data_IF_882485756836
#
_entry.id   IF_882485756836
#
_cell.length_a   1.000
_cell.length_b   1.000
_cell.length_c   1.000
_cell.angle_alpha   90.00
_cell.angle_beta   90.00
_cell.angle_gamma   90.00
#
_symmetry.space_group_name_H-M   'P 1'
#
loop_
_entity.id
_entity.type
_entity.pdbx_description
1 polymer ?
#
# COMPACT_ATOMS: atom_id res chain seq x y z
N UNK A 1 -24.18 10.82 -22.64
CA UNK A 1 -24.32 9.74 -21.70
C UNK A 1 -22.21 9.95 -21.20
N UNK A 2 -21.53 9.74 -20.02
CA UNK A 2 -20.36 10.62 -20.58
C UNK A 2 -19.91 8.99 -19.94
N UNK A 3 -18.94 8.38 -20.65
CA UNK A 3 -17.96 7.35 -20.14
C UNK A 3 -16.86 8.02 -20.43
N UNK A 4 -16.65 8.28 -18.64
CA UNK A 4 -15.60 8.95 -18.62
C UNK A 4 -15.23 9.11 -16.92
N UNK A 5 -14.66 8.89 -16.22
CA UNK A 5 -13.60 8.12 -16.37
C UNK A 5 -13.89 6.88 -15.39
N UNK A 6 -14.28 5.53 -15.79
CA UNK A 6 -14.30 4.39 -14.51
C UNK A 6 -12.64 3.70 -14.82
N UNK A 7 -12.24 3.80 -15.63
CA UNK A 7 -10.49 3.72 -16.38
C UNK A 7 -9.69 4.07 -15.38
N UNK A 8 -10.17 5.82 -14.73
CA UNK A 8 -9.22 6.23 -13.37
C UNK A 8 -9.08 5.36 -12.15
N UNK A 9 -10.47 4.09 -12.38
CA UNK A 9 -10.43 3.75 -10.42
C UNK A 9 -8.85 2.50 -11.04
N UNK A 10 -9.39 1.76 -11.67
CA UNK A 10 -8.11 0.92 -12.48
C UNK A 10 -6.65 1.53 -12.29
N UNK A 11 -6.23 2.34 -13.13
CA UNK A 11 -4.98 3.24 -13.24
C UNK A 11 -4.68 3.46 -11.66
N UNK A 12 -5.34 3.95 -10.88
CA UNK A 12 -4.94 4.04 -9.61
C UNK A 12 -4.61 3.07 -8.76
N UNK A 13 -4.81 2.08 -9.41
CA UNK A 13 -4.73 0.66 -8.54
C UNK A 13 -2.96 0.79 -7.70
N UNK A 14 -2.07 1.31 -8.56
CA UNK A 14 -0.59 1.01 -8.55
C UNK A 14 -0.05 2.13 -7.44
N UNK A 15 -1.06 3.44 -7.85
CA UNK A 15 -1.03 4.02 -6.12
C UNK A 15 -1.57 4.22 -5.02
N UNK A 16 -2.49 3.50 -5.54
CA UNK A 16 -3.33 2.82 -4.05
C UNK A 16 -2.54 1.42 -3.13
N UNK A 17 -1.94 0.92 -4.14
CA UNK A 17 -1.09 -0.34 -3.25
C UNK A 17 -0.03 0.48 -2.91
N UNK A 18 0.75 1.67 -3.40
CA UNK A 18 1.77 2.28 -3.01
C UNK A 18 1.45 3.29 -1.73
N UNK A 19 0.50 3.70 -1.81
CA UNK A 19 0.43 4.90 -0.62
C UNK A 19 0.47 4.21 0.72
N UNK A 20 1.01 5.11 1.49
CA UNK A 20 1.23 5.18 3.09
C UNK A 20 0.08 4.33 3.85
N UNK A 21 -0.90 5.17 3.79
CA UNK A 21 -1.96 4.23 4.63
C UNK A 21 -2.44 2.89 4.06
N UNK A 22 -2.38 2.36 3.01
CA UNK A 22 -2.47 1.38 2.29
C UNK A 22 -1.38 0.39 3.10
N UNK A 23 -0.35 0.56 2.88
CA UNK A 23 0.81 -0.30 3.36
C UNK A 23 1.06 -0.37 5.09
N UNK A 24 0.81 0.59 5.42
CA UNK A 24 0.52 0.77 7.03
C UNK A 24 -0.56 -0.21 7.49
N UNK A 25 -1.64 -0.35 7.12
CA UNK A 25 -3.00 -1.22 6.84
C UNK A 25 -2.30 -3.00 6.92
N UNK A 26 -1.58 -2.81 5.93
CA UNK A 26 -0.71 -4.26 5.80
C UNK A 26 -0.07 -4.35 6.51
N UNK A 27 1.14 -3.57 7.34
CA UNK A 27 1.56 -4.20 8.54
C UNK A 27 1.13 -5.10 9.13
N UNK A 28 -0.27 -5.03 10.08
CA UNK A 28 -1.05 -5.58 10.70
C UNK A 28 -1.51 -7.15 10.29
N UNK A 29 -0.84 -7.27 9.64
CA UNK A 29 -1.95 -8.67 8.82
C UNK A 29 -0.96 -9.64 9.19
N UNK A 30 -1.96 -10.58 9.87
CA UNK A 30 -1.57 -12.01 10.56
C UNK A 30 -0.11 -13.10 9.58
N UNK A 31 0.85 -13.17 9.90
CA UNK A 31 1.59 -13.98 9.16
C UNK A 31 2.41 -14.76 9.53
N UNK A 32 2.61 -16.34 9.39
CA UNK A 32 3.30 -17.39 10.00
C UNK A 32 4.77 -17.65 10.62
N UNK A 33 5.04 -17.36 11.41
CA UNK A 33 6.56 -17.43 12.31
C UNK A 33 6.43 -18.95 12.09
N UNK A 34 7.99 -19.53 10.86
CA UNK A 34 8.40 -21.03 10.72
C UNK A 34 7.19 -21.78 10.65
N UNK A 35 7.48 -22.95 10.59
CA UNK A 35 6.49 -24.24 10.54
C UNK A 35 5.97 -24.47 11.46
N UNK A 36 6.32 -24.00 12.65
CA UNK A 36 6.26 -24.28 14.11
C UNK A 36 4.77 -23.97 14.49
N UNK A 37 4.12 -23.22 13.87
CA UNK A 37 2.50 -22.57 13.94
C UNK A 37 1.88 -21.44 15.07
N UNK A 38 3.11 -20.44 14.91
CA UNK A 38 3.38 -19.18 15.51
C UNK A 38 2.43 -17.81 14.52
N UNK A 39 1.93 -16.97 14.75
CA UNK A 39 1.65 -15.95 13.87
C UNK A 39 1.91 -14.65 14.38
N UNK A 40 2.53 -13.67 13.90
CA UNK A 40 2.80 -12.63 14.36
C UNK A 40 2.69 -11.51 12.82
N UNK A 41 2.29 -9.84 13.43
CA UNK A 41 2.43 -9.07 12.17
C UNK A 41 3.00 -9.43 11.60
N UNK A 42 2.88 -8.52 10.28
CA UNK A 42 3.79 -8.32 8.91
C UNK A 42 5.10 -7.57 9.44
N UNK A 43 5.21 -6.75 10.19
CA UNK A 43 5.66 -5.36 10.52
C UNK A 43 6.90 -6.46 11.22
N UNK A 44 6.40 -7.22 12.62
CA UNK A 44 7.38 -8.11 13.39
C UNK A 44 8.06 -8.94 12.06
N UNK A 45 7.11 -9.79 11.65
CA UNK A 45 8.00 -10.46 10.28
C UNK A 45 9.08 -10.10 9.66
N UNK A 46 9.20 -8.67 9.47
CA UNK A 46 10.21 -7.94 8.64
C UNK A 46 11.34 -7.79 9.28
N UNK A 47 10.98 -7.56 10.50
CA UNK A 47 12.31 -7.33 11.71
C UNK A 47 12.76 -8.62 12.00
N UNK A 48 12.16 -10.00 12.15
CA UNK A 48 12.71 -11.13 12.55
C UNK A 48 13.59 -11.31 11.42
N UNK A 49 13.60 -10.91 10.44
CA UNK A 49 14.29 -11.78 9.22
C UNK A 49 15.90 -11.83 9.84
N UNK A 50 16.47 -13.00 9.48
CA UNK A 50 18.34 -13.27 9.84
C UNK A 50 19.05 -12.41 9.32
N UNK A 51 18.65 -11.47 7.87
CA UNK A 51 19.28 -10.30 7.78
C UNK A 51 17.93 -9.48 7.14
N UNK A 52 18.29 -8.30 7.48
CA UNK A 52 17.21 -7.43 7.22
C UNK A 52 17.33 -6.62 5.88
N UNK A 53 17.30 -7.44 4.88
CA UNK A 53 17.52 -7.35 3.33
C UNK A 53 17.12 -6.01 3.14
N UNK A 54 16.24 -5.49 3.81
CA UNK A 54 15.63 -4.01 3.78
C UNK A 54 16.64 -2.98 3.92
N UNK A 55 17.63 -3.54 4.70
CA UNK A 55 18.57 -2.09 4.91
C UNK A 55 19.79 -2.34 3.80
N UNK A 56 19.83 -3.19 3.05
CA UNK A 56 20.77 -3.58 1.68
C UNK A 56 19.90 -2.94 0.58
N UNK A 57 18.83 -3.07 0.57
CA UNK A 57 17.51 -2.31 -0.52
C UNK A 57 17.90 -0.70 -0.35
N UNK A 58 17.80 -0.20 1.09
CA UNK A 58 17.86 1.03 1.08
C UNK A 58 19.09 1.76 0.64
N UNK A 59 20.70 0.66 1.27
CA UNK A 59 21.80 0.94 0.72
C UNK A 59 22.53 0.71 -0.39
N UNK A 60 21.10 0.58 -1.79
CA UNK A 60 21.88 0.36 -2.51
C UNK A 60 21.17 2.09 -3.06
N UNK A 61 22.19 3.01 -3.21
CA UNK A 61 22.05 3.97 -4.05
C UNK A 61 21.94 4.04 -5.04
N UNK A 62 21.27 4.10 -6.16
CA UNK A 62 21.04 4.32 -7.57
C UNK A 62 21.94 3.93 -8.23
N UNK A 63 22.50 2.42 -8.89
CA UNK A 63 24.21 2.84 -9.69
C UNK A 63 23.70 2.84 -11.02
N UNK A 64 22.88 3.70 -11.09
CA UNK A 64 23.37 4.08 -12.52
C UNK A 64 24.71 4.26 -12.64
N UNK A 65 25.35 3.98 -13.55
CA UNK A 65 27.00 3.42 -13.88
C UNK A 65 27.61 4.94 -13.56
N UNK A 66 28.74 4.94 -13.52
CA UNK A 66 29.82 5.73 -12.97
C UNK A 66 29.41 6.79 -11.56
N UNK A 67 30.08 6.27 -10.87
CA UNK A 67 31.24 7.11 -9.82
C UNK A 67 30.81 8.00 -8.79
N UNK A 68 31.73 7.72 -7.24
CA UNK A 68 31.50 8.56 -6.22
C UNK A 68 30.98 8.43 -5.26
N UNK A 69 31.48 7.77 -4.19
CA UNK A 69 31.46 8.55 -2.99
C UNK A 69 30.29 7.76 -1.91
N UNK A 70 30.34 6.79 -0.69
CA UNK A 70 29.70 6.27 0.65
C UNK A 70 29.24 8.13 1.33
N UNK A 71 28.45 7.71 1.79
CA UNK A 71 27.90 8.15 3.14
C UNK A 71 27.25 7.22 4.33
N UNK A 72 27.30 7.20 5.87
CA UNK A 72 27.16 6.73 6.77
C UNK A 72 26.07 7.34 6.99
N UNK A 73 24.95 6.36 8.09
CA UNK A 73 24.09 6.94 8.86
C UNK A 73 23.67 5.75 9.87
N UNK A 74 24.22 6.50 11.08
CA UNK A 74 24.11 6.00 12.77
C UNK A 74 22.72 5.70 13.16
N UNK A 75 22.36 4.72 13.89
CA UNK A 75 21.26 4.71 14.59
C UNK A 75 20.82 4.64 15.69
N UNK A 76 19.70 5.08 16.05
CA UNK A 76 18.85 5.75 17.19
C UNK A 76 17.62 5.64 17.45
N UNK A 77 17.11 5.61 18.44
CA UNK A 77 15.80 4.61 19.06
C UNK A 77 14.32 5.08 19.11
N UNK A 78 14.11 4.34 19.08
CA UNK A 78 12.28 4.08 19.94
C UNK A 78 11.20 5.28 18.94
N UNK A 79 10.04 4.71 18.09
CA UNK A 79 8.81 5.52 18.64
C UNK A 79 7.68 4.61 18.08
N UNK A 80 6.04 5.71 18.52
CA UNK A 80 4.93 4.57 18.07
C UNK A 80 4.18 5.66 16.96
N UNK A 81 3.71 4.73 16.24
CA UNK A 81 2.71 5.36 15.07
C UNK A 81 1.33 5.73 15.74
N UNK A 82 0.57 7.23 15.26
CA UNK A 82 -0.58 7.28 15.47
C UNK A 82 -1.37 8.49 14.43
N UNK A 83 -2.28 7.94 14.42
CA UNK A 83 -3.11 9.12 13.45
C UNK A 83 -3.90 10.20 13.78
N UNK A 84 -3.65 10.88 13.74
CA UNK A 84 -4.34 12.51 14.24
C UNK A 84 -4.85 13.54 13.43
N UNK A 85 -6.25 13.09 13.17
CA UNK A 85 -6.84 14.07 12.33
C UNK A 85 -6.82 14.07 10.45
N UNK A 86 -6.53 13.01 10.31
CA UNK A 86 -6.34 12.37 8.99
C UNK A 86 -4.76 13.10 8.74
N UNK A 87 -3.87 13.56 9.60
CA UNK A 87 -2.09 13.16 9.64
C UNK A 87 -1.69 12.13 10.05
N UNK A 88 -0.80 11.04 9.37
CA UNK A 88 -0.13 10.02 10.30
C UNK A 88 1.49 10.63 10.03
N UNK A 89 1.70 10.54 11.46
CA UNK A 89 2.62 10.41 11.80
C UNK A 89 3.71 9.32 12.04
N UNK A 90 4.79 8.86 11.07
CA UNK A 90 5.62 7.89 10.63
C UNK A 90 6.86 7.88 11.34
N UNK A 91 7.40 7.49 12.34
CA UNK A 91 8.20 6.65 13.03
C UNK A 91 9.59 6.41 12.00
N UNK A 92 10.65 6.64 11.97
CA UNK A 92 11.98 6.67 11.51
C UNK A 92 12.23 5.15 10.74
N UNK A 93 11.42 3.94 11.64
CA UNK A 93 11.67 2.89 11.40
C UNK A 93 10.79 2.08 10.48
N UNK A 94 9.65 3.00 10.69
CA UNK A 94 8.17 2.71 10.03
C UNK A 94 8.30 3.25 8.55
N UNK A 95 8.94 4.24 8.24
CA UNK A 95 9.36 5.57 6.57
C UNK A 95 9.98 4.33 6.14
N UNK A 96 11.14 3.70 6.75
CA UNK A 96 12.25 2.92 6.17
C UNK A 96 11.58 1.71 5.51
N UNK A 97 10.85 1.07 6.33
CA UNK A 97 10.02 -0.47 6.15
C UNK A 97 8.58 0.11 5.02
N UNK A 98 8.09 1.04 4.91
CA UNK A 98 7.41 1.52 4.19
C UNK A 98 7.88 1.66 2.38
N UNK A 99 9.01 2.45 2.54
CA UNK A 99 9.72 2.73 1.59
C UNK A 99 10.16 1.25 0.75
N UNK A 100 11.02 0.63 1.52
CA UNK A 100 11.11 -1.04 1.07
C UNK A 100 9.88 -1.62 0.67
N UNK A 101 8.69 -1.89 1.32
CA UNK A 101 7.64 -2.27 0.91
C UNK A 101 6.34 -2.04 -0.27
N UNK A 102 7.19 0.12 -0.38
CA UNK A 102 6.40 0.26 -1.84
C UNK A 102 7.33 -0.98 -3.18
N UNK A 103 8.60 -1.23 -2.65
CA UNK A 103 9.17 -1.89 -4.19
C UNK A 103 9.68 -2.77 -4.33
N UNK A 104 8.12 -3.60 -3.13
CA UNK A 104 7.94 -5.37 -3.29
C UNK A 104 6.59 -5.22 -3.41
N UNK A 105 5.66 -5.05 -2.68
CA UNK A 105 4.64 -4.99 -3.06
C UNK A 105 4.05 -3.81 -4.27
N UNK A 106 4.01 -4.69 -5.73
CA UNK A 106 4.03 -3.72 -7.16
C UNK A 106 2.47 -4.21 -7.72
N UNK A 107 1.70 -2.60 -7.81
CA UNK A 107 1.01 -3.23 -8.53
C UNK A 107 0.73 -2.72 -10.05
N UNK A 108 0.58 -3.15 -10.94
CA UNK A 108 0.78 -2.71 -12.54
C UNK A 108 -0.62 -3.11 -12.77
N UNK A 109 -0.90 -2.26 -14.30
CA UNK A 109 -1.84 -1.99 -14.46
C UNK A 109 -1.89 -2.44 -16.53
N UNK A 110 -2.24 -3.24 -17.01
CA UNK A 110 -2.07 -3.39 -18.02
C UNK A 110 -3.33 -2.69 -18.99
N UNK A 111 -2.31 -1.75 -20.23
CA UNK A 111 -3.48 -0.76 -20.50
C UNK A 111 -4.39 -1.35 -21.65
N UNK A 112 -4.16 -2.78 -21.79
CA UNK A 112 -4.66 -3.16 -23.36
C UNK A 112 -6.35 -3.93 -22.26
N UNK A 113 -6.18 -4.86 -21.46
CA UNK A 113 -6.85 -5.57 -20.90
C UNK A 113 -7.57 -4.94 -19.69
N UNK A 114 -6.85 -3.61 -19.17
CA UNK A 114 -7.09 -3.25 -17.30
C UNK A 114 -7.27 -3.51 -16.92
N UNK A 115 -6.43 -5.25 -16.58
CA UNK A 115 -6.24 -6.10 -15.70
C UNK A 115 -5.02 -5.72 -14.81
N UNK A 116 -5.73 -5.40 -13.39
CA UNK A 116 -4.56 -5.00 -12.49
C UNK A 116 -3.48 -6.50 -12.11
N UNK A 117 -2.49 -6.40 -12.26
CA UNK A 117 -1.23 -7.40 -11.39
C UNK A 117 -0.52 -7.04 -10.59
N UNK A 118 -1.11 -7.91 -9.28
CA UNK A 118 -0.56 -7.53 -8.06
C UNK A 118 0.59 -8.45 -7.57
N UNK A 119 1.67 -8.02 -7.50
CA UNK A 119 3.07 -8.66 -6.96
C UNK A 119 3.93 -8.90 -6.08
N UNK A 120 3.84 -9.67 -4.88
CA UNK A 120 4.89 -9.29 -3.77
C UNK A 120 6.15 -10.36 -3.83
N UNK A 121 7.13 -9.48 -3.20
CA UNK A 121 8.60 -10.31 -2.97
C UNK A 121 8.57 -10.10 -1.61
N UNK A 122 8.55 -11.64 -1.16
CA UNK A 122 9.28 -11.43 0.37
C UNK A 122 10.46 -12.81 0.08
N UNK A 123 10.91 -12.93 2.00
CA UNK A 123 12.06 -13.99 1.73
C UNK A 123 11.24 -15.13 2.08
N UNK A 124 10.12 -15.21 2.45
CA UNK A 124 9.21 -16.34 2.70
C UNK A 124 8.31 -16.35 1.96
N UNK A 125 8.19 -17.22 0.97
CA UNK A 125 7.11 -17.90 -0.09
C UNK A 125 5.92 -18.11 0.26
N UNK A 126 5.28 -18.38 1.52
CA UNK A 126 4.39 -18.53 2.47
C UNK A 126 3.36 -17.31 2.65
N UNK A 127 4.62 -16.12 3.37
CA UNK A 127 4.12 -14.77 3.62
C UNK A 127 4.28 -14.21 2.56
N UNK A 128 5.24 -14.37 1.37
CA UNK A 128 4.15 -13.48 -0.07
C UNK A 128 3.19 -13.87 -0.65
N UNK A 129 2.86 -14.96 -0.42
CA UNK A 129 1.58 -15.55 -0.94
C UNK A 129 0.34 -14.93 0.28
N UNK A 130 0.18 -15.18 1.04
CA UNK A 130 -0.47 -14.32 2.52
C UNK A 130 -0.65 -13.11 2.18
N UNK A 131 0.48 -12.32 1.64
CA UNK A 131 0.48 -10.75 2.18
C UNK A 131 0.00 -10.06 0.25
N UNK A 132 0.38 -10.76 -0.67
CA UNK A 132 -0.16 -10.84 -1.78
C UNK A 132 -1.76 -10.57 -2.08
N UNK A 133 -2.41 -12.18 -1.40
CA UNK A 133 -3.89 -11.83 -1.43
C UNK A 133 -4.28 -11.10 -0.71
N UNK A 134 -3.85 -11.25 0.51
CA UNK A 134 -4.41 -9.87 1.49
C UNK A 134 -4.14 -7.90 1.34
N UNK A 135 -3.30 -7.87 0.06
CA UNK A 135 -3.16 -6.91 -0.87
C UNK A 135 -4.03 -6.51 -1.69
N UNK A 136 -4.64 -7.87 -2.45
CA UNK A 136 -6.09 -7.81 -3.80
C UNK A 136 -6.86 -7.64 -2.68
N UNK A 137 -7.21 -8.31 -1.47
CA UNK A 137 -8.75 -8.06 -0.91
C UNK A 137 -8.42 -6.85 -0.32
N UNK A 138 -7.57 -5.94 -0.23
CA UNK A 138 -7.65 -4.62 0.51
C UNK A 138 -7.65 -3.87 -0.70
N UNK A 139 -7.53 -4.12 -1.72
CA UNK A 139 -7.51 -3.25 -3.21
C UNK A 139 -8.65 -2.98 -3.62
N UNK A 140 -9.44 -4.08 -3.33
CA UNK A 140 -10.55 -4.64 -3.87
C UNK A 140 -11.56 -3.53 -2.67
N UNK A 141 -11.38 -3.80 -1.62
CA UNK A 141 -12.31 -3.07 -0.62
C UNK A 141 -11.88 -1.50 -0.76
N UNK A 142 -10.66 -0.86 -0.82
CA UNK A 142 -10.88 0.68 -1.31
C UNK A 142 -11.36 0.80 -2.51
N UNK A 143 -11.38 0.16 -3.82
CA UNK A 143 -12.05 0.33 -5.10
C UNK A 143 -13.64 0.33 -4.93
N UNK A 144 -14.14 -0.54 -3.77
CA UNK A 144 -15.66 -0.73 -3.52
C UNK A 144 -15.91 0.04 -3.10
N UNK A 145 -15.52 0.73 -1.82
CA UNK A 145 -14.93 2.00 -0.77
C UNK A 145 -15.55 3.28 -1.57
N UNK A 146 -14.71 3.39 -2.69
CA UNK A 146 -14.87 4.65 -3.62
C UNK A 146 -16.11 4.92 -4.27
N UNK A 147 -16.12 3.93 -5.18
CA UNK A 147 -17.41 3.31 -5.91
C UNK A 147 -18.76 3.52 -5.37
N UNK A 148 -18.66 2.84 -4.07
CA UNK A 148 -19.85 3.22 -2.74
C UNK A 148 -20.05 4.75 -2.59
N UNK A 149 -18.81 5.53 -2.01
CA UNK A 149 -19.44 6.33 -1.35
C UNK A 149 -19.41 7.97 -3.33
N UNK A 150 -19.24 7.35 -4.00
CA UNK A 150 -19.62 8.11 -5.79
C UNK A 150 -21.34 8.27 -5.80
N UNK A 151 -21.35 6.84 -5.75
CA UNK A 151 -22.74 6.06 -5.92
C UNK A 151 -23.73 7.39 -5.03
N UNK A 152 -23.39 7.26 -3.60
CA UNK A 152 -24.03 8.04 -2.63
C UNK A 152 -24.39 9.31 -2.58
N UNK A 153 -22.96 10.57 -3.30
CA UNK A 153 -22.47 11.61 -3.40
C UNK A 153 -23.65 11.58 -4.79
N UNK A 154 -23.69 10.71 -5.60
CA UNK A 154 -24.06 11.12 -7.37
C UNK A 154 -25.67 11.32 -6.87
N UNK A 155 -26.01 10.16 -6.08
CA UNK A 155 -27.52 10.19 -5.43
C UNK A 155 -28.01 11.08 -4.81
N UNK A 156 -27.27 11.62 -3.74
CA UNK A 156 -27.53 13.25 -2.87
C UNK A 156 -27.58 14.73 -4.14
N UNK A 157 -26.70 14.49 -5.06
CA UNK A 157 -26.75 15.58 -6.27
C UNK A 157 -28.25 15.41 -6.90
N UNK A 158 -28.44 14.26 -7.28
CA UNK A 158 -29.65 14.13 -8.13
C UNK A 158 -30.76 14.52 -7.39
N UNK A 159 -30.74 14.07 -5.91
CA UNK A 159 -31.95 14.27 -5.03
C UNK A 159 -31.84 15.64 -4.59
N UNK A 160 -30.94 17.01 -5.06
CA UNK A 160 -31.11 17.84 -4.65
C UNK A 160 -31.80 18.83 -5.65
N UNK A 161 -30.83 18.74 -6.85
CA UNK A 161 -31.20 19.15 -7.82
C UNK A 161 -33.02 18.80 -8.40
N UNK A 162 -33.44 17.69 -7.96
CA UNK A 162 -34.62 17.75 -8.36
C UNK A 162 -35.69 18.51 -7.32
N UNK A 163 -35.00 18.88 -6.52
CA UNK A 163 -35.93 19.37 -4.91
C UNK A 163 -35.91 21.06 -5.97
N UNK A 164 -34.67 21.52 -6.33
CA UNK A 164 -34.49 22.82 -7.09
C UNK A 164 -35.34 22.71 -7.80
N UNK A 165 -36.01 22.42 -8.74
CA UNK A 165 -36.50 21.82 -9.89
C UNK A 165 -38.22 22.27 -9.94
N UNK A 166 -38.50 21.60 -8.62
CA UNK A 166 -40.08 21.26 -7.94
C UNK A 166 -40.67 23.02 -7.21
N UNK A 167 -39.55 23.69 -7.11
CA UNK A 167 -39.98 24.97 -6.54
C UNK A 167 -39.83 25.86 -7.42
N UNK A 168 -39.61 25.65 -8.69
CA UNK A 168 -39.73 27.19 -10.05
C UNK A 168 -40.84 25.94 -10.42
#
# INVERSE_FOLDING_TARGET
MGEGPDALNASLSSDIVSSTPFLLELFEINVPINDKGGKVTLKEYLDTQVSPWWVYILNIPNMIISGIKYLVVTEEEENVDFMRFGVIELTEENRKLIEVLKKKIVATVDKKTMITNVSVTLQDPKVAAIVADSAVRKLQKSIIGYRTSKAKDDCAYLENLFKERQIE
#
